data_IF_804290147558
#
_entry.id   IF_804290147558
#
_cell.length_a   1.000
_cell.length_b   1.000
_cell.length_c   1.000
_cell.angle_alpha   90.00
_cell.angle_beta   90.00
_cell.angle_gamma   90.00
#
_symmetry.space_group_name_H-M   'P 1'
#
loop_
_entity.id
_entity.type
_entity.pdbx_description
1 polymer ?
#
# COMPACT_ATOMS: atom_id res chain seq x y z
N UNK A 1 5.38 -33.19 -24.05
CA UNK A 1 6.20 -32.16 -24.06
C UNK A 1 6.41 -31.29 -22.66
N UNK A 2 7.43 -31.60 -21.81
CA UNK A 2 7.77 -30.85 -20.51
C UNK A 2 8.13 -29.29 -21.37
N UNK A 3 7.42 -28.27 -21.15
CA UNK A 3 8.38 -26.75 -21.43
C UNK A 3 8.91 -26.56 -20.12
N UNK A 4 10.42 -26.72 -20.47
CA UNK A 4 11.42 -25.99 -19.64
C UNK A 4 11.11 -25.00 -19.63
N UNK A 5 10.91 -24.32 -18.20
CA UNK A 5 10.93 -23.14 -17.94
C UNK A 5 12.61 -22.60 -17.56
N UNK A 6 13.15 -22.19 -18.42
CA UNK A 6 14.62 -21.43 -18.28
C UNK A 6 14.68 -21.07 -16.85
N UNK A 7 14.97 -21.55 -15.99
CA UNK A 7 15.24 -21.45 -14.52
C UNK A 7 15.94 -19.59 -14.43
N UNK A 8 16.22 -19.33 -15.48
CA UNK A 8 16.57 -17.76 -15.91
C UNK A 8 16.22 -16.45 -15.54
N UNK A 9 14.60 -16.62 -15.74
CA UNK A 9 13.86 -15.27 -16.07
C UNK A 9 12.62 -15.52 -14.66
N UNK A 10 12.91 -16.64 -14.00
CA UNK A 10 12.00 -16.58 -12.39
C UNK A 10 12.87 -16.34 -11.56
N UNK A 11 13.82 -15.35 -11.48
CA UNK A 11 14.56 -15.05 -10.41
C UNK A 11 13.52 -14.22 -9.43
N UNK A 12 14.23 -15.16 -7.94
CA UNK A 12 13.73 -15.00 -6.69
C UNK A 12 13.22 -13.53 -6.25
N UNK A 13 13.77 -12.46 -7.22
CA UNK A 13 13.24 -10.44 -7.15
C UNK A 13 11.99 -10.18 -6.85
N UNK A 14 10.78 -11.09 -7.24
CA UNK A 14 9.78 -10.90 -7.25
C UNK A 14 8.89 -11.47 -6.17
N UNK A 15 9.45 -12.22 -5.06
CA UNK A 15 9.17 -12.52 -3.83
C UNK A 15 8.59 -11.59 -3.17
N UNK A 16 6.88 -11.24 -2.59
CA UNK A 16 6.73 -10.00 -2.06
C UNK A 16 7.00 -9.65 -0.72
N UNK A 17 7.35 -11.27 -0.13
CA UNK A 17 8.30 -11.19 1.01
C UNK A 17 9.75 -10.55 1.20
N UNK A 18 10.69 -10.99 0.15
CA UNK A 18 11.92 -10.51 -0.11
C UNK A 18 12.39 -8.88 -0.45
N UNK A 19 10.97 -8.39 -1.37
CA UNK A 19 11.00 -7.28 -1.58
C UNK A 19 10.71 -6.05 -0.22
N UNK A 20 10.09 -7.19 0.91
CA UNK A 20 10.19 -6.05 2.26
C UNK A 20 11.22 -6.29 3.18
N UNK A 21 11.89 -7.65 3.08
CA UNK A 21 12.93 -8.17 3.51
C UNK A 21 13.77 -7.05 3.23
N UNK A 22 14.13 -6.90 1.88
CA UNK A 22 15.45 -6.22 1.19
C UNK A 22 15.06 -4.70 1.04
N UNK A 23 13.86 -4.25 1.44
CA UNK A 23 13.57 -3.04 1.73
C UNK A 23 13.07 -2.56 -0.20
N UNK A 24 13.01 -3.47 -0.90
CA UNK A 24 13.46 -3.16 -1.93
C UNK A 24 12.17 -2.52 -3.53
N UNK A 25 10.91 -2.11 -1.85
CA UNK A 25 9.19 -1.49 -2.06
C UNK A 25 9.90 -0.44 -3.04
N UNK A 26 8.55 0.20 -3.57
CA UNK A 26 8.47 1.55 -4.20
C UNK A 26 8.41 2.41 -3.12
N UNK A 27 8.93 3.42 -3.38
CA UNK A 27 9.01 4.57 -2.52
C UNK A 27 7.70 5.31 -2.47
N UNK A 28 7.29 4.83 -1.54
CA UNK A 28 5.99 5.41 -0.83
C UNK A 28 5.74 6.22 -0.22
N UNK A 29 4.33 7.24 -0.19
CA UNK A 29 3.44 8.20 0.29
C UNK A 29 2.54 8.16 1.42
N UNK A 30 1.93 8.25 2.04
CA UNK A 30 0.93 8.35 3.00
C UNK A 30 0.67 9.68 2.90
N UNK A 31 -1.30 9.41 3.17
CA UNK A 31 -2.24 10.89 3.67
C UNK A 31 -3.09 9.84 4.40
N UNK A 32 -3.30 10.59 5.57
CA UNK A 32 -3.81 10.11 6.85
C UNK A 32 -4.64 11.51 7.37
N UNK A 33 -5.95 11.07 8.22
CA UNK A 33 -6.30 12.01 9.04
C UNK A 33 -5.42 12.75 9.79
N UNK A 34 -5.60 14.07 9.97
CA UNK A 34 -5.12 15.14 10.62
C UNK A 34 -4.57 15.14 11.76
N UNK A 35 -3.65 14.87 12.84
CA UNK A 35 -3.14 13.87 14.26
C UNK A 35 -2.58 12.60 14.02
N UNK A 36 -2.76 12.05 12.93
CA UNK A 36 -2.10 10.55 12.91
C UNK A 36 -0.89 10.58 12.07
N UNK A 37 -0.38 11.47 11.71
CA UNK A 37 0.76 11.34 11.03
C UNK A 37 1.69 10.06 11.63
N UNK A 38 1.83 10.13 12.65
CA UNK A 38 2.67 9.32 13.58
C UNK A 38 3.05 7.91 14.19
N UNK A 39 1.41 7.43 13.83
CA UNK A 39 0.77 5.93 14.16
C UNK A 39 1.91 5.07 13.51
N UNK A 40 2.48 5.57 12.37
CA UNK A 40 3.40 4.16 11.64
C UNK A 40 4.36 4.34 12.81
N UNK A 41 5.07 5.33 12.93
CA UNK A 41 6.54 5.16 13.95
C UNK A 41 5.83 5.21 15.54
N UNK A 42 5.21 5.48 16.53
CA UNK A 42 4.74 4.76 17.24
C UNK A 42 4.49 3.25 17.53
N UNK A 43 3.70 2.96 16.27
CA UNK A 43 3.23 1.68 16.13
C UNK A 43 2.65 0.95 17.33
N UNK A 44 2.84 -0.19 18.09
CA UNK A 44 2.65 -0.84 19.11
C UNK A 44 3.30 -0.33 20.92
N UNK A 45 4.25 0.81 20.40
CA UNK A 45 5.16 1.08 21.51
C UNK A 45 6.09 0.27 22.32
N UNK A 46 6.03 -1.00 21.23
CA UNK A 46 6.89 -2.24 21.86
C UNK A 46 8.75 -1.97 21.14
N UNK A 47 9.74 -1.91 22.49
CA UNK A 47 10.79 -1.60 21.78
C UNK A 47 11.37 -3.03 21.48
N UNK A 48 12.33 -3.06 20.67
CA UNK A 48 12.89 -3.88 19.52
C UNK A 48 13.86 -5.20 21.09
N UNK A 49 14.68 -4.22 21.78
CA UNK A 49 15.10 -4.99 23.12
C UNK A 49 14.92 -3.90 24.15
N UNK A 50 14.27 -4.17 24.80
CA UNK A 50 13.93 -4.06 26.36
C UNK A 50 14.56 -3.26 27.22
N UNK A 51 16.28 -3.87 27.44
CA UNK A 51 17.36 -3.45 27.90
C UNK A 51 18.35 -2.43 27.42
N UNK A 52 18.57 -2.43 25.96
CA UNK A 52 19.36 -2.03 25.26
C UNK A 52 18.29 -0.49 24.28
N UNK A 53 19.07 0.17 24.72
CA UNK A 53 18.24 1.62 23.98
C UNK A 53 18.95 2.28 22.85
N UNK A 54 20.00 1.68 22.50
CA UNK A 54 20.53 2.20 21.21
C UNK A 54 20.02 1.20 20.25
N UNK A 55 19.13 0.22 20.51
CA UNK A 55 18.73 -0.65 18.95
C UNK A 55 17.26 0.53 18.94
N UNK A 56 17.31 0.84 17.58
CA UNK A 56 16.29 1.45 17.47
C UNK A 56 15.32 0.52 16.58
N UNK A 57 13.82 1.07 16.08
CA UNK A 57 13.04 0.36 15.46
C UNK A 57 13.45 0.62 13.91
N UNK A 58 13.21 -0.59 12.67
CA UNK A 58 13.42 -0.20 11.83
C UNK A 58 12.92 0.88 11.19
N UNK A 59 13.46 1.47 10.29
CA UNK A 59 12.89 2.83 9.32
C UNK A 59 11.31 2.44 8.82
N UNK A 60 10.62 2.85 9.22
CA UNK A 60 9.34 2.54 8.39
C UNK A 60 9.49 3.21 7.16
N UNK A 61 8.34 2.22 5.88
CA UNK A 61 8.54 2.24 4.62
C UNK A 61 7.73 3.68 3.83
N UNK A 62 7.04 4.08 4.70
CA UNK A 62 6.65 5.56 4.22
C UNK A 62 7.48 6.28 5.02
N UNK A 63 8.45 7.23 4.48
CA UNK A 63 9.32 7.93 5.46
C UNK A 63 8.49 9.18 6.08
N UNK A 64 8.68 9.52 7.51
CA UNK A 64 8.32 10.87 7.91
C UNK A 64 8.02 12.07 7.30
N UNK A 65 8.71 12.41 6.42
CA UNK A 65 9.08 13.10 5.25
C UNK A 65 7.76 13.16 4.31
N UNK A 66 7.05 12.17 4.25
CA UNK A 66 5.96 11.60 2.83
C UNK A 66 4.94 11.42 3.47
N UNK A 67 4.67 11.52 4.88
CA UNK A 67 3.12 11.17 5.58
C UNK A 67 2.57 12.44 5.84
N UNK A 68 1.65 12.88 4.73
CA UNK A 68 0.84 14.32 5.22
C UNK A 68 -0.13 14.20 5.52
N UNK A 69 -1.18 15.18 5.86
CA UNK A 69 -2.24 15.40 6.96
C UNK A 69 -2.79 16.08 6.00
N UNK A 70 -4.36 15.47 6.08
CA UNK A 70 -5.62 16.33 5.39
C UNK A 70 -6.52 16.14 6.29
N UNK A 71 -7.39 17.40 6.54
CA UNK A 71 -8.55 17.70 7.33
C UNK A 71 -9.81 17.08 6.57
N UNK A 72 -9.91 15.66 8.10
CA UNK A 72 -11.25 14.93 7.34
C UNK A 72 -11.29 14.76 9.03
N UNK A 73 -12.74 13.76 9.41
CA UNK A 73 -13.09 13.27 10.53
C UNK A 73 -14.26 12.40 9.94
N UNK A 74 -14.47 10.96 10.17
CA UNK A 74 -15.28 10.08 10.82
C UNK A 74 -15.16 9.91 12.23
N UNK A 75 -16.39 9.28 12.75
CA UNK A 75 -16.41 8.86 13.93
C UNK A 75 -16.50 7.46 14.18
N UNK A 76 -16.48 6.63 15.20
CA UNK A 76 -16.73 5.31 15.27
C UNK A 76 -18.00 4.55 14.54
N UNK A 77 -19.23 5.83 15.01
CA UNK A 77 -20.25 5.26 14.73
C UNK A 77 -20.31 5.02 12.61
N UNK A 78 -19.52 5.52 12.03
CA UNK A 78 -19.72 5.84 10.64
C UNK A 78 -19.85 7.19 10.19
N UNK A 79 -20.43 8.04 11.00
CA UNK A 79 -20.97 9.35 10.58
C UNK A 79 -19.59 10.35 10.23
N UNK A 80 -19.65 11.25 9.59
CA UNK A 80 -19.14 12.84 9.05
C UNK A 80 -19.33 13.49 10.27
N UNK A 81 -18.32 13.62 10.69
CA UNK A 81 -17.88 15.00 11.33
C UNK A 81 -17.37 15.91 10.65
N UNK A 82 -16.38 15.84 9.79
CA UNK A 82 -16.01 16.81 9.02
C UNK A 82 -15.52 16.17 7.85
N UNK A 83 -16.16 17.04 6.69
CA UNK A 83 -16.06 16.38 5.41
C UNK A 83 -14.36 16.70 4.72
N UNK A 84 -14.33 15.68 3.98
CA UNK A 84 -12.65 15.57 3.51
C UNK A 84 -12.76 17.23 2.79
N UNK A 85 -11.95 17.09 2.41
CA UNK A 85 -11.64 18.64 1.62
C UNK A 85 -10.13 17.97 0.10
N UNK A 86 -10.77 17.60 -1.05
CA UNK A 86 -10.03 16.91 -2.36
C UNK A 86 -9.50 17.90 -2.61
N UNK A 87 -9.43 19.15 -2.66
CA UNK A 87 -8.03 20.33 -3.14
C UNK A 87 -6.96 20.29 -1.90
N UNK A 88 -7.21 20.02 -0.39
CA UNK A 88 -5.98 19.23 0.54
C UNK A 88 -5.38 18.33 0.14
N UNK A 89 -6.50 16.98 -0.54
CA UNK A 89 -5.78 16.15 -1.17
C UNK A 89 -5.36 16.18 -2.26
N UNK A 90 -5.22 16.97 -3.42
CA UNK A 90 -4.37 16.85 -4.27
C UNK A 90 -3.61 17.90 -4.55
N UNK A 91 -3.61 18.32 -3.21
CA UNK A 91 -2.08 19.21 -3.07
C UNK A 91 -0.86 18.11 -2.49
N UNK A 92 -2.01 17.92 -1.09
CA UNK A 92 -0.90 16.60 -0.70
C UNK A 92 -0.14 15.42 -1.58
N UNK A 93 -1.14 15.12 -2.63
CA UNK A 93 -0.43 14.63 -3.81
C UNK A 93 0.56 15.07 -4.73
N UNK A 94 0.30 16.34 -4.95
CA UNK A 94 1.32 16.65 -5.62
C UNK A 94 2.65 17.10 -5.10
N UNK A 95 2.73 16.97 -3.93
CA UNK A 95 3.75 17.22 -2.90
C UNK A 95 4.70 15.93 -3.21
N UNK A 96 3.95 14.74 -3.06
CA UNK A 96 4.31 13.49 -3.17
C UNK A 96 5.29 13.28 -4.33
N UNK A 97 4.20 13.45 -5.63
CA UNK A 97 4.85 13.81 -6.54
C UNK A 97 6.20 14.46 -6.93
N UNK A 98 6.24 15.55 -6.56
CA UNK A 98 7.05 16.25 -6.77
C UNK A 98 8.48 15.50 -5.51
N UNK A 99 8.05 14.76 -4.49
CA UNK A 99 8.91 14.69 -3.63
C UNK A 99 9.77 13.11 -4.27
N UNK A 100 9.64 12.49 -5.86
CA UNK A 100 9.53 11.24 -6.26
C UNK A 100 8.99 10.30 -5.72
N UNK A 101 8.07 10.46 -5.52
CA UNK A 101 7.12 8.94 -4.80
C UNK A 101 6.85 7.91 -5.76
N UNK A 102 6.12 7.44 -5.65
CA UNK A 102 6.04 6.13 -6.87
C UNK A 102 4.50 5.53 -6.32
N UNK A 103 3.87 4.84 -4.83
CA UNK A 103 3.18 4.69 -4.50
C UNK A 103 2.37 5.74 -3.49
N UNK A 104 1.11 5.75 -3.18
CA UNK A 104 0.27 6.44 -2.33
C UNK A 104 -0.60 5.48 -1.54
N UNK A 105 0.20 4.98 -0.33
CA UNK A 105 -0.96 4.89 1.24
C UNK A 105 -2.45 6.11 1.38
N UNK A 106 -3.23 5.36 1.13
CA UNK A 106 -4.50 6.51 2.36
C UNK A 106 -4.86 5.56 3.26
N UNK A 107 -4.96 6.11 4.46
CA UNK A 107 -5.74 5.20 5.82
C UNK A 107 -5.95 6.69 6.71
N UNK A 108 -7.49 6.69 6.34
CA UNK A 108 -8.39 7.25 7.67
C UNK A 108 -8.97 6.67 8.33
N UNK A 109 -9.29 7.46 9.51
CA UNK A 109 -9.85 6.80 10.50
C UNK A 109 -11.27 6.70 10.68
N UNK A 110 -11.45 5.78 10.92
CA UNK A 110 -12.82 4.53 10.63
C UNK A 110 -13.24 4.40 9.36
N UNK A 111 -12.54 4.24 8.14
CA UNK A 111 -12.60 4.02 6.73
C UNK A 111 -13.61 2.65 6.93
N UNK A 112 -13.04 1.87 7.56
CA UNK A 112 -13.62 0.52 7.91
C UNK A 112 -14.84 0.32 8.09
N UNK A 113 -15.78 1.27 8.81
CA UNK A 113 -17.06 1.61 8.79
C UNK A 113 -17.75 2.56 7.87
N UNK A 114 -16.93 3.61 6.78
CA UNK A 114 -17.45 4.49 6.10
C UNK A 114 -16.22 4.64 5.30
N UNK A 115 -15.98 4.21 4.12
CA UNK A 115 -15.11 4.19 3.21
C UNK A 115 -15.21 6.04 2.21
N UNK A 116 -16.46 6.35 2.26
CA UNK A 116 -16.59 7.51 1.29
C UNK A 116 -15.47 8.17 1.11
N UNK A 117 -14.40 9.19 2.45
CA UNK A 117 -13.76 9.57 2.44
C UNK A 117 -12.08 8.83 1.62
N UNK A 118 -12.42 7.93 2.06
CA UNK A 118 -11.06 7.20 1.20
C UNK A 118 -10.91 7.05 -0.22
N UNK A 119 -12.21 6.75 -0.64
CA UNK A 119 -12.50 7.05 -2.29
C UNK A 119 -12.23 7.97 -2.95
N UNK A 120 -13.12 8.92 -2.44
CA UNK A 120 -12.65 10.14 -3.01
C UNK A 120 -11.56 10.69 -2.36
N UNK A 121 -10.73 10.62 -1.71
CA UNK A 121 -9.15 10.60 -1.48
C UNK A 121 -8.20 9.75 -3.11
N UNK A 122 -8.99 8.69 -2.95
CA UNK A 122 -8.18 7.98 -4.38
C UNK A 122 -8.46 8.66 -5.69
N UNK A 123 -10.01 9.28 -5.94
CA UNK A 123 -10.39 10.13 -7.04
C UNK A 123 -9.35 11.53 -7.67
N UNK A 124 -9.11 12.04 -6.01
CA UNK A 124 -8.26 12.93 -6.31
C UNK A 124 -7.13 12.72 -6.59
N UNK A 125 -6.16 11.99 -6.08
CA UNK A 125 -4.68 11.41 -6.42
C UNK A 125 -4.53 11.08 -7.44
N UNK A 126 -5.59 10.59 -7.82
CA UNK A 126 -5.56 9.94 -9.63
C UNK A 126 -5.81 10.88 -10.48
N UNK A 127 -6.56 12.49 -10.14
CA UNK A 127 -6.75 13.33 -11.05
C UNK A 127 -5.23 13.76 -10.95
N UNK A 128 -4.62 14.61 -9.66
CA UNK A 128 -3.44 15.11 -9.45
C UNK A 128 -2.29 14.28 -9.58
N UNK A 129 -2.22 12.74 -9.77
CA UNK A 129 -1.06 12.09 -9.60
C UNK A 129 -1.46 10.88 -10.17
N UNK A 130 -1.71 10.84 -11.38
CA UNK A 130 -2.42 9.96 -12.24
C UNK A 130 -1.16 8.71 -12.33
N UNK A 131 0.13 8.52 -12.42
CA UNK A 131 0.66 7.79 -12.28
C UNK A 131 1.17 6.75 -11.42
N UNK A 132 0.88 7.28 -10.08
CA UNK A 132 0.79 7.12 -8.64
C UNK A 132 -0.18 5.61 -8.69
N UNK A 133 0.85 4.31 -8.08
CA UNK A 133 -0.01 3.52 -7.64
C UNK A 133 -1.18 3.78 -6.04
N UNK A 134 -2.24 3.50 -5.99
CA UNK A 134 -2.65 4.24 -4.93
C UNK A 134 -3.13 3.14 -4.30
N UNK A 135 -3.20 2.72 -2.87
CA UNK A 135 -3.59 1.92 -2.31
C UNK A 135 -4.64 2.17 -0.96
N UNK A 136 -6.15 1.84 -1.06
CA UNK A 136 -6.86 2.75 0.02
C UNK A 136 -6.82 1.51 1.46
N UNK A 137 -7.11 1.80 2.41
CA UNK A 137 -7.11 0.79 3.68
C UNK A 137 -8.38 0.05 3.78
N UNK A 138 -9.41 0.50 3.57
CA UNK A 138 -10.66 0.03 3.78
C UNK A 138 -10.54 -1.12 2.48
N UNK A 139 -10.18 -1.60 1.29
CA UNK A 139 -9.72 -2.37 0.61
C UNK A 139 -8.73 -3.12 1.08
N UNK A 140 -7.74 -2.93 1.34
CA UNK A 140 -6.00 -3.66 1.54
C UNK A 140 -6.81 -4.42 3.16
N UNK A 141 -7.29 -4.21 4.31
CA UNK A 141 -7.88 -4.31 5.57
C UNK A 141 -8.81 -3.72 6.12
N UNK A 142 -10.11 -4.09 6.05
CA UNK A 142 -11.24 -3.60 6.65
C UNK A 142 -11.13 -3.92 8.19
N UNK A 143 -10.42 -3.26 9.05
CA UNK A 143 -10.52 -3.56 10.34
C UNK A 143 -10.33 -2.49 10.88
N UNK A 144 -10.88 -2.78 12.46
CA UNK A 144 -10.74 -1.47 13.32
C UNK A 144 -9.23 -0.91 13.87
N UNK A 145 -8.16 -1.67 13.72
CA UNK A 145 -7.02 -1.06 14.58
C UNK A 145 -6.25 -0.68 13.49
N UNK A 146 -5.86 0.87 14.03
CA UNK A 146 -5.80 2.17 13.06
C UNK A 146 -4.23 1.60 13.06
N UNK A 147 -3.47 1.20 13.80
CA UNK A 147 -1.68 0.87 13.18
C UNK A 147 -1.88 -0.08 12.64
N UNK A 148 -2.42 -1.59 12.28
CA UNK A 148 -2.10 -2.65 11.68
C UNK A 148 -3.30 -2.43 10.00
N UNK A 149 -4.22 -2.10 10.17
CA UNK A 149 -4.40 -1.42 9.21
C UNK A 149 -3.64 -0.41 8.24
N UNK A 150 -3.07 0.65 8.74
CA UNK A 150 -2.14 1.70 8.00
C UNK A 150 -0.81 0.72 7.72
N UNK A 151 -0.07 0.32 8.39
CA UNK A 151 0.92 -0.68 8.18
C UNK A 151 0.91 -1.53 7.15
N UNK A 152 -0.27 -2.14 7.42
CA UNK A 152 -0.27 -3.41 6.21
C UNK A 152 -0.95 -2.57 4.87
N UNK A 153 -1.65 -1.36 4.60
CA UNK A 153 -1.81 -0.21 3.47
C UNK A 153 -0.41 0.32 2.77
N UNK A 154 0.56 0.51 3.98
CA UNK A 154 1.55 1.20 3.32
C UNK A 154 2.44 0.24 2.77
N UNK A 155 2.36 -1.13 3.48
CA UNK A 155 2.99 -2.80 2.98
C UNK A 155 2.17 -2.71 1.43
N UNK A 156 1.41 -2.91 1.34
CA UNK A 156 0.62 -2.95 -0.13
C UNK A 156 1.10 -2.15 -0.92
N UNK A 157 1.03 -0.55 -0.89
CA UNK A 157 1.40 0.58 -1.68
C UNK A 157 3.19 -0.17 -1.92
N UNK A 158 3.66 -0.29 -1.16
CA UNK A 158 5.13 -0.41 -1.47
C UNK A 158 5.41 -1.74 -2.05
N UNK A 159 4.50 -2.24 -2.43
CA UNK A 159 4.83 -3.87 -2.85
C UNK A 159 4.08 -3.79 -4.21
N UNK A 160 3.09 -3.25 -3.90
CA UNK A 160 2.07 -2.88 -5.61
C UNK A 160 2.67 -2.45 -7.30
N UNK A 161 3.52 -1.55 -6.90
CA UNK A 161 3.61 -1.21 -8.12
C UNK A 161 5.02 -2.65 -9.19
N UNK A 162 5.44 -2.90 -8.18
CA UNK A 162 6.70 -4.34 -8.65
C UNK A 162 5.20 -5.31 -8.84
N UNK A 163 4.79 -5.78 -8.08
CA UNK A 163 4.03 -7.03 -8.27
C UNK A 163 2.46 -6.99 -9.13
N UNK A 164 2.53 -5.52 -9.70
CA UNK A 164 1.36 -5.52 -10.82
C UNK A 164 2.27 -5.49 -12.23
N UNK A 165 3.20 -4.92 -12.32
CA UNK A 165 4.19 -5.37 -13.26
C UNK A 165 5.14 -6.73 -13.81
N UNK A 166 5.26 -7.30 -12.72
CA UNK A 166 5.14 -9.23 -12.71
C UNK A 166 4.21 -9.74 -13.11
N UNK A 167 2.72 -9.52 -12.52
CA UNK A 167 1.70 -10.19 -12.79
C UNK A 167 1.10 -9.78 -14.42
N UNK A 168 1.62 -8.38 -15.07
CA UNK A 168 1.53 -7.88 -16.39
C UNK A 168 2.23 -8.65 -17.21
N UNK A 169 3.78 -8.74 -16.88
CA UNK A 169 4.81 -9.68 -17.79
C UNK A 169 4.28 -11.40 -17.62
N UNK A 170 3.64 -11.75 -16.54
CA UNK A 170 3.11 -13.00 -16.35
C UNK A 170 2.18 -13.51 -17.52
N UNK A 171 1.07 -12.67 -17.31
CA UNK A 171 -0.06 -12.68 -18.20
C UNK A 171 0.21 -12.47 -19.67
N UNK A 172 1.15 -11.93 -20.50
CA UNK A 172 1.54 -11.37 -21.38
C UNK A 172 2.29 -12.59 -21.94
N UNK A 173 3.52 -13.18 -21.58
CA UNK A 173 4.38 -14.30 -21.30
C UNK A 173 3.20 -15.86 -22.12
N UNK A 174 2.19 -15.45 -20.96
CA UNK A 174 0.68 -16.91 -20.81
C UNK A 174 0.43 -16.67 -22.59
N UNK A 175 -0.02 -15.70 -22.61
CA UNK A 175 -0.30 -15.42 -24.22
C UNK A 175 0.58 -15.57 -25.08
N UNK A 176 1.38 -15.19 -25.31
CA UNK A 176 2.39 -15.43 -26.23
C UNK A 176 2.96 -17.02 -26.42
N UNK A 177 2.91 -17.35 -25.26
CA UNK A 177 3.36 -19.16 -25.21
C UNK A 177 1.54 -19.93 -25.83
N UNK A 178 0.67 -19.31 -26.21
CA UNK A 178 -0.49 -20.03 -26.76
C UNK A 178 -1.10 -20.59 -25.46
N UNK A 179 -0.96 -20.48 -24.24
CA UNK A 179 -1.87 -21.20 -22.91
C UNK A 179 -3.32 -21.00 -23.18
N UNK A 180 -3.65 -22.35 -23.15
CA UNK A 180 -5.32 -22.02 -23.73
C UNK A 180 -6.41 -21.48 -22.00
N UNK A 181 -5.31 -21.73 -20.78
CA UNK A 181 -6.23 -21.41 -19.65
C UNK A 181 -5.80 -20.29 -18.62
N UNK A 182 -6.87 -19.71 -18.12
CA UNK A 182 -6.79 -18.74 -17.08
C UNK A 182 -5.47 -19.35 -16.02
N UNK A 183 -4.66 -18.39 -15.68
CA UNK A 183 -3.23 -18.44 -14.75
C UNK A 183 -4.32 -18.33 -13.52
N UNK A 184 -3.99 -18.88 -12.02
CA UNK A 184 -4.34 -18.52 -11.21
C UNK A 184 -3.27 -18.34 -10.05
N UNK A 185 -3.01 -17.41 -9.14
CA UNK A 185 -2.06 -17.51 -8.36
C UNK A 185 -2.70 -18.71 -6.77
N UNK A 186 -2.29 -18.70 -6.30
CA UNK A 186 -2.44 -19.47 -4.35
C UNK A 186 -1.59 -18.79 -3.70
N UNK A 187 -2.75 -17.69 -2.64
CA UNK A 187 -3.17 -17.73 -1.54
C UNK A 187 -1.88 -18.29 -0.57
N UNK A 188 -0.92 -17.79 0.31
CA UNK A 188 0.26 -18.36 1.76
C UNK A 188 -1.10 -19.52 2.52
N UNK A 189 -2.65 -19.28 2.73
CA UNK A 189 -3.29 -19.86 2.90
C UNK A 189 -3.63 -21.14 2.00
N UNK A 190 -3.41 -21.31 1.08
CA UNK A 190 -3.71 -22.70 0.33
C UNK A 190 -5.44 -22.31 -0.74
N UNK A 191 -5.64 -20.50 -0.66
CA UNK A 191 -6.66 -20.11 -1.42
C UNK A 191 -6.33 -20.01 -3.07
N UNK A 192 -6.84 -19.95 -3.99
CA UNK A 192 -6.72 -19.32 -5.91
C UNK A 192 -7.26 -17.86 -5.70
N UNK A 193 -6.82 -17.42 -6.27
CA UNK A 193 -6.96 -16.06 -6.97
C UNK A 193 -6.72 -15.65 -8.34
N UNK A 194 -7.64 -15.28 -8.65
CA UNK A 194 -7.35 -14.59 -10.08
C UNK A 194 -6.18 -13.66 -10.71
N UNK A 195 -5.20 -14.03 -11.69
CA UNK A 195 -4.35 -13.17 -11.50
C UNK A 195 -5.11 -11.97 -12.12
N UNK A 196 -6.35 -11.50 -12.65
CA UNK A 196 -6.86 -10.22 -13.10
C UNK A 196 -7.87 -9.42 -12.37
#
# INVERSE_FOLDING_TARGET
TAYEITYGDWSSDVCSSDLVIERKGARTGLITTRGFRDVLEIGRQVRPHLYDYRVGKPPPLALRQHRLEVHERINARGEVLKALDEAEVETAARQLKAAGVQSVAVCFLHAYRNPAHEQQARAAIERAFPEAYVSISHEVLSEFREYERLSTTVLNAAVGPRMERYLERFLQRVTELEIPVEPFTIHSNGGLMSVR
#
